data_IF_472960055759
#
_entry.id   IF_472960055759
#
_cell.length_a   1.000
_cell.length_b   1.000
_cell.length_c   1.000
_cell.angle_alpha   90.00
_cell.angle_beta   90.00
_cell.angle_gamma   90.00
#
_symmetry.space_group_name_H-M   'P 1'
#
loop_
_entity.id
_entity.type
_entity.pdbx_description
1 polymer ?
#
# COMPACT_ATOMS: atom_id res chain seq x y z
N UNK A 1 16.08 -28.11 33.36
CA UNK A 1 16.93 -27.10 33.11
C UNK A 1 16.72 -27.26 31.62
N UNK A 2 15.92 -26.69 30.85
CA UNK A 2 15.41 -26.69 29.21
C UNK A 2 15.80 -25.40 29.18
N UNK A 3 17.09 -25.16 28.47
CA UNK A 3 17.37 -24.00 28.05
C UNK A 3 17.05 -23.74 26.72
N UNK A 4 15.82 -22.70 26.58
CA UNK A 4 15.30 -22.52 25.31
C UNK A 4 16.50 -21.44 24.71
N UNK A 5 17.27 -21.57 23.84
CA UNK A 5 17.50 -20.67 22.85
C UNK A 5 16.84 -20.34 21.72
N UNK A 6 16.09 -19.23 22.06
CA UNK A 6 15.45 -18.15 21.41
C UNK A 6 16.03 -17.20 20.52
N UNK A 7 16.60 -17.34 18.95
CA UNK A 7 17.09 -16.98 18.18
C UNK A 7 16.87 -15.11 18.19
N UNK A 8 17.71 -14.54 19.00
CA UNK A 8 17.96 -12.69 18.75
C UNK A 8 18.16 -12.61 17.40
N UNK A 9 16.73 -12.77 16.67
CA UNK A 9 17.36 -12.07 14.90
C UNK A 9 16.83 -10.70 14.90
N UNK A 10 17.97 -10.13 15.73
CA UNK A 10 18.03 -8.74 15.49
C UNK A 10 18.65 -8.35 14.61
N UNK A 11 18.21 -8.55 13.36
CA UNK A 11 18.73 -8.45 12.28
C UNK A 11 19.85 -6.59 12.17
N UNK A 12 21.04 -6.61 12.31
CA UNK A 12 21.65 -5.18 12.70
C UNK A 12 21.45 -4.57 10.94
N UNK A 13 19.93 -3.73 11.41
CA UNK A 13 19.50 -2.90 9.82
C UNK A 13 20.40 -1.59 9.70
N UNK A 14 21.21 -1.49 10.60
CA UNK A 14 22.04 0.11 11.02
C UNK A 14 23.22 0.32 9.23
N UNK A 15 23.50 -1.26 9.05
CA UNK A 15 23.94 -0.65 8.04
C UNK A 15 23.34 -0.30 6.48
N UNK A 16 22.11 -1.18 6.41
CA UNK A 16 21.10 -0.51 4.90
C UNK A 16 20.46 0.80 5.84
N UNK A 17 20.22 1.18 6.50
CA UNK A 17 19.77 2.44 7.08
C UNK A 17 20.63 3.48 6.59
N UNK A 18 22.20 3.22 6.93
CA UNK A 18 23.30 4.08 6.67
C UNK A 18 23.75 4.42 5.42
N UNK A 19 23.33 3.12 4.58
CA UNK A 19 23.32 3.53 3.18
C UNK A 19 22.03 4.24 2.93
N UNK A 20 21.40 3.70 2.87
CA UNK A 20 19.77 4.32 3.09
C UNK A 20 19.75 6.23 2.91
N UNK A 21 19.95 6.52 4.42
CA UNK A 21 20.89 7.79 4.85
C UNK A 21 21.51 8.36 3.96
N UNK A 22 22.76 7.84 3.55
CA UNK A 22 23.83 8.21 2.88
C UNK A 22 23.59 8.74 1.45
N UNK A 23 22.09 8.31 1.24
CA UNK A 23 21.92 8.48 -0.35
C UNK A 23 22.40 7.77 -1.65
N UNK A 24 23.10 6.90 -0.91
CA UNK A 24 23.95 6.23 -1.91
C UNK A 24 23.58 5.85 -3.51
N UNK A 25 23.92 6.20 -4.87
CA UNK A 25 23.59 5.82 -5.74
C UNK A 25 23.27 4.39 -5.90
N UNK A 26 22.32 3.66 -6.67
CA UNK A 26 22.43 2.44 -6.85
C UNK A 26 23.13 1.48 -7.80
N UNK A 27 23.71 2.61 -8.59
CA UNK A 27 24.79 1.89 -9.94
C UNK A 27 25.81 1.71 -9.15
N UNK A 28 26.29 2.59 -7.45
CA UNK A 28 27.38 2.57 -6.78
C UNK A 28 27.30 1.20 -5.81
N UNK A 29 26.03 0.84 -5.61
CA UNK A 29 25.64 -0.68 -4.45
C UNK A 29 25.88 -1.43 -5.29
N UNK A 30 26.42 -2.59 -4.44
CA UNK A 30 26.61 -4.06 -4.59
C UNK A 30 25.28 -4.64 -4.79
N UNK A 31 25.35 -6.36 -5.15
CA UNK A 31 23.92 -6.79 -4.77
C UNK A 31 23.77 -7.39 -3.64
N UNK A 32 24.53 -7.50 -2.68
CA UNK A 32 24.66 -7.70 -1.06
C UNK A 32 24.10 -6.26 -0.40
N UNK A 33 24.51 -5.24 -0.90
CA UNK A 33 24.13 -4.14 -0.10
C UNK A 33 22.59 -3.75 -0.80
N UNK A 34 22.19 -4.07 -1.92
CA UNK A 34 21.26 -4.38 -1.93
C UNK A 34 20.04 -4.83 -1.81
N UNK A 35 20.68 -6.31 -1.45
CA UNK A 35 19.63 -7.26 -0.63
C UNK A 35 19.76 -6.72 0.79
N UNK A 36 20.39 -6.13 1.79
CA UNK A 36 20.66 -5.62 2.95
C UNK A 36 19.35 -4.50 2.96
N UNK A 37 19.42 -3.85 1.85
CA UNK A 37 18.24 -2.31 1.88
C UNK A 37 16.93 -3.32 1.55
N UNK A 38 16.85 -3.92 0.38
CA UNK A 38 15.57 -4.80 0.44
C UNK A 38 14.37 -5.15 1.72
N UNK A 39 15.91 -6.04 1.81
CA UNK A 39 15.41 -6.94 3.58
C UNK A 39 14.69 -5.84 5.00
N UNK A 40 15.64 -4.49 4.93
CA UNK A 40 15.47 -3.45 5.57
C UNK A 40 14.28 -2.88 5.15
N UNK A 41 13.93 -2.80 3.75
CA UNK A 41 12.25 -2.73 3.66
C UNK A 41 11.08 -3.56 3.65
N UNK A 42 11.52 -5.06 3.85
CA UNK A 42 10.62 -5.75 3.82
C UNK A 42 10.47 -6.05 5.27
N UNK A 43 11.22 -6.10 6.49
CA UNK A 43 10.91 -5.86 7.68
C UNK A 43 10.25 -4.64 8.38
N UNK A 44 10.41 -3.43 7.43
CA UNK A 44 9.52 -1.83 7.92
C UNK A 44 8.00 -2.67 7.18
N UNK A 45 7.82 -3.16 6.23
CA UNK A 45 6.60 -3.64 6.03
C UNK A 45 6.04 -4.82 6.29
N UNK A 46 6.81 -5.80 6.89
CA UNK A 46 6.11 -6.97 7.79
C UNK A 46 6.91 -7.45 8.73
N UNK A 47 7.08 -6.84 9.77
CA UNK A 47 7.79 -6.40 10.73
C UNK A 47 7.97 -7.86 11.97
N UNK A 48 8.99 -8.62 11.80
CA UNK A 48 9.42 -9.21 12.70
C UNK A 48 8.42 -10.76 12.26
N UNK A 49 7.39 -11.54 13.57
CA UNK A 49 7.09 -12.98 12.71
C UNK A 49 6.73 -13.06 11.71
N UNK A 50 6.00 -11.97 10.75
CA UNK A 50 5.76 -11.85 9.62
C UNK A 50 6.97 -12.30 8.24
N UNK A 51 7.64 -11.34 8.77
CA UNK A 51 8.67 -11.28 7.54
C UNK A 51 9.84 -13.06 8.08
N UNK A 52 10.24 -13.30 8.84
CA UNK A 52 10.33 -14.59 9.23
C UNK A 52 9.37 -15.86 8.38
N UNK A 53 8.15 -15.56 8.55
CA UNK A 53 7.43 -16.72 8.03
C UNK A 53 7.12 -16.49 6.80
N UNK A 54 7.64 -15.20 6.25
CA UNK A 54 7.23 -14.79 4.17
C UNK A 54 8.79 -15.23 4.21
N UNK A 55 9.95 -15.54 4.71
CA UNK A 55 11.08 -15.52 4.52
C UNK A 55 10.89 -17.16 4.24
N UNK A 56 10.54 -17.84 4.95
CA UNK A 56 10.19 -19.54 4.99
C UNK A 56 9.38 -20.11 3.94
N UNK A 57 8.30 -19.20 3.80
CA UNK A 57 7.48 -19.77 2.65
C UNK A 57 8.37 -19.00 1.10
N UNK A 58 9.19 -18.56 0.96
CA UNK A 58 9.87 -17.98 0.23
C UNK A 58 11.72 -18.50 -0.11
N UNK A 59 11.62 -19.63 0.80
CA UNK A 59 13.12 -20.37 0.57
C UNK A 59 13.71 -20.74 1.67
N UNK A 60 13.68 -19.64 2.55
CA UNK A 60 14.12 -19.29 3.76
C UNK A 60 15.52 -18.33 3.76
N UNK A 61 15.87 -17.96 5.21
CA UNK A 61 17.29 -17.08 5.00
C UNK A 61 18.41 -17.81 4.49
N UNK A 62 18.78 -16.65 3.26
CA UNK A 62 20.10 -17.04 2.66
C UNK A 62 19.81 -18.03 1.57
N UNK A 63 18.27 -18.13 0.97
CA UNK A 63 17.79 -18.71 -0.16
C UNK A 63 18.05 -18.33 -1.36
N UNK A 64 18.81 -18.28 -2.56
CA UNK A 64 18.64 -17.74 -3.74
C UNK A 64 17.25 -16.82 -4.64
N UNK A 65 16.08 -17.49 -4.03
CA UNK A 65 14.84 -17.20 -4.14
C UNK A 65 14.28 -15.89 -3.61
N UNK A 66 14.99 -15.64 -2.13
CA UNK A 66 14.94 -14.72 -1.23
C UNK A 66 15.69 -13.74 -1.53
N UNK A 67 17.01 -14.01 -1.73
CA UNK A 67 18.06 -13.16 -2.35
C UNK A 67 17.60 -12.19 -3.43
N UNK A 68 16.90 -12.96 -4.34
CA UNK A 68 16.34 -11.88 -5.43
C UNK A 68 14.92 -11.29 -5.41
N UNK A 69 14.29 -11.43 -4.11
CA UNK A 69 13.19 -10.89 -3.53
C UNK A 69 13.54 -9.43 -3.27
N UNK A 70 14.66 -10.00 -2.53
CA UNK A 70 14.81 -8.30 -1.42
C UNK A 70 15.33 -7.15 -2.49
N UNK A 71 16.52 -8.14 -3.63
CA UNK A 71 16.94 -7.20 -4.90
C UNK A 71 16.10 -6.26 -5.48
N UNK A 72 14.66 -7.24 -5.46
CA UNK A 72 13.78 -6.74 -6.44
C UNK A 72 12.94 -5.36 -5.85
N UNK A 73 13.12 -5.96 -4.18
CA UNK A 73 12.14 -5.11 -3.51
C UNK A 73 12.76 -3.62 -3.20
N UNK A 74 14.53 -3.68 -3.05
CA UNK A 74 15.27 -2.74 -3.19
C UNK A 74 15.13 -1.86 -4.05
N UNK A 75 15.34 -2.29 -5.92
CA UNK A 75 15.17 -1.22 -6.93
C UNK A 75 14.07 -0.74 -6.89
N UNK A 76 13.23 -1.27 -6.49
CA UNK A 76 11.48 -0.76 -6.39
C UNK A 76 11.63 0.59 -5.33
N UNK A 77 11.75 0.30 -4.48
CA UNK A 77 11.64 1.13 -3.00
C UNK A 77 12.66 2.47 -2.83
N UNK A 78 14.27 1.79 -3.16
CA UNK A 78 14.93 2.59 -2.53
C UNK A 78 15.82 3.07 -4.45
N UNK A 79 15.85 2.39 -5.00
CA UNK A 79 16.09 2.62 -6.71
C UNK A 79 15.20 3.73 -7.31
N UNK A 80 13.76 3.82 -7.00
CA UNK A 80 13.04 4.33 -8.09
C UNK A 80 12.76 3.57 -9.22
N UNK A 81 13.36 2.50 -9.45
CA UNK A 81 13.08 1.53 -10.96
C UNK A 81 11.78 0.85 -11.27
N UNK A 82 11.07 1.41 -11.28
CA UNK A 82 9.74 0.74 -12.01
C UNK A 82 10.17 -0.63 -12.65
N UNK A 83 10.07 -1.32 -12.08
CA UNK A 83 11.20 -2.81 -12.91
C UNK A 83 9.43 -3.49 -12.57
N UNK A 84 8.87 -3.25 -13.65
CA UNK A 84 7.27 -4.38 -13.84
C UNK A 84 7.58 -5.92 -13.98
N UNK A 85 8.13 -6.26 -12.91
CA UNK A 85 8.35 -7.48 -12.48
C UNK A 85 7.51 -8.28 -11.69
N UNK A 86 6.55 -9.05 -12.34
CA UNK A 86 5.85 -10.22 -11.57
C UNK A 86 6.46 -11.10 -10.51
N UNK A 87 6.70 -11.30 -9.47
CA UNK A 87 7.04 -12.59 -8.93
C UNK A 87 7.27 -13.67 -9.57
N UNK A 88 6.86 -13.93 -10.33
CA UNK A 88 6.54 -15.75 -11.69
C UNK A 88 8.14 -15.36 -12.99
N UNK A 89 9.28 -15.65 -12.92
CA UNK A 89 9.71 -15.92 -14.43
C UNK A 89 11.49 -14.98 -14.73
N UNK A 90 12.21 -16.33 -14.05
CA UNK A 90 13.48 -16.52 -14.96
C UNK A 90 14.54 -15.70 -15.42
N UNK A 91 15.45 -16.18 -15.08
CA UNK A 91 16.69 -17.08 -16.37
C UNK A 91 16.73 -16.27 -17.92
N UNK A 92 16.94 -15.42 -17.40
CA UNK A 92 17.36 -14.08 -19.07
C UNK A 92 18.06 -13.41 -18.47
N UNK A 93 19.42 -12.94 -18.34
CA UNK A 93 20.43 -13.08 -19.57
C UNK A 93 19.92 -12.45 -20.56
N UNK A 94 20.48 -11.42 -20.79
CA UNK A 94 20.50 -10.82 -22.53
C UNK A 94 19.29 -9.72 -22.78
N UNK A 95 20.17 -8.31 -23.56
CA UNK A 95 19.72 -8.21 -24.59
C UNK A 95 18.04 -8.51 -25.39
N UNK A 96 17.32 -7.23 -25.43
CA UNK A 96 16.73 -6.92 -26.28
C UNK A 96 15.01 -6.11 -25.74
N UNK A 97 14.33 -5.16 -26.71
CA UNK A 97 13.80 -4.49 -26.73
C UNK A 97 13.15 -3.09 -25.83
N UNK A 98 14.19 -2.21 -26.24
CA UNK A 98 13.31 -1.50 -27.53
C UNK A 98 12.03 -1.35 -27.80
N UNK A 99 11.02 -0.17 -26.79
CA UNK A 99 9.84 -0.68 -27.65
C UNK A 99 8.83 -0.26 -27.55
N UNK A 100 7.92 0.25 -26.64
CA UNK A 100 6.54 0.89 -26.91
C UNK A 100 5.91 -0.29 -25.40
N UNK A 101 5.31 0.48 -24.24
CA UNK A 101 3.85 0.07 -24.32
C UNK A 101 3.78 1.37 -23.23
N UNK A 102 3.59 2.27 -23.02
CA UNK A 102 3.10 3.35 -22.39
C UNK A 102 1.57 3.98 -22.61
N UNK A 103 0.86 2.77 -22.40
CA UNK A 103 -0.75 2.76 -22.24
C UNK A 103 -1.72 1.92 -22.15
N UNK A 104 -1.25 1.42 -20.38
CA UNK A 104 -2.43 0.89 -19.66
C UNK A 104 -3.07 1.27 -18.85
N UNK A 105 -2.49 2.08 -18.07
CA UNK A 105 -2.55 2.59 -16.28
C UNK A 105 -3.86 3.66 -15.76
N UNK A 106 -4.44 3.69 -17.92
CA UNK A 106 -5.24 4.94 -17.83
C UNK A 106 -7.04 3.95 -17.23
N UNK A 107 -7.39 2.80 -17.38
CA UNK A 107 -8.48 1.92 -17.42
C UNK A 107 -8.81 1.88 -16.04
N UNK A 108 -8.02 1.49 -15.05
CA UNK A 108 -8.58 1.21 -13.26
C UNK A 108 -9.00 2.56 -12.81
N UNK A 109 -8.18 3.25 -13.41
CA UNK A 109 -8.87 4.83 -12.37
C UNK A 109 -10.14 5.94 -13.49
N UNK A 110 -10.50 5.52 -14.23
CA UNK A 110 -12.15 5.49 -15.13
C UNK A 110 -12.95 4.61 -14.04
N UNK A 111 -12.92 3.29 -13.86
CA UNK A 111 -14.20 2.44 -13.32
C UNK A 111 -14.41 3.59 -11.63
N UNK A 112 -13.80 3.75 -10.87
CA UNK A 112 -13.66 4.14 -9.67
C UNK A 112 -14.62 5.50 -9.43
N UNK A 113 -13.98 6.61 -10.85
CA UNK A 113 -14.92 7.87 -10.72
C UNK A 113 -15.95 7.72 -10.78
N UNK A 114 -16.65 6.85 -11.97
CA UNK A 114 -18.29 6.22 -11.55
C UNK A 114 -19.16 5.96 -11.00
N UNK A 115 -18.62 5.06 -10.21
CA UNK A 115 -18.95 4.55 -9.03
C UNK A 115 -19.54 5.39 -7.60
N UNK A 116 -18.36 6.49 -8.05
CA UNK A 116 -17.99 7.41 -6.39
C UNK A 116 -19.29 8.35 -7.16
N UNK A 117 -19.55 8.74 -8.23
CA UNK A 117 -20.42 9.49 -8.87
C UNK A 117 -21.93 9.20 -8.67
N UNK A 118 -22.49 8.18 -8.67
CA UNK A 118 -23.64 8.05 -8.79
C UNK A 118 -24.04 7.58 -6.78
N UNK A 119 -22.84 6.99 -6.25
CA UNK A 119 -22.85 7.10 -4.50
C UNK A 119 -23.61 8.68 -4.25
N UNK A 120 -22.40 9.74 -4.48
CA UNK A 120 -22.82 11.08 -4.49
C UNK A 120 -23.56 11.59 -4.79
N UNK A 121 -24.41 11.41 -6.18
CA UNK A 121 -25.47 11.81 -6.16
C UNK A 121 -27.38 11.20 -5.43
N UNK A 122 -27.32 10.29 -5.13
CA UNK A 122 -27.65 9.52 -4.17
C UNK A 122 -27.66 9.65 -2.94
N UNK A 123 -27.32 10.36 -2.27
CA UNK A 123 -26.34 10.90 -1.22
C UNK A 123 -27.25 12.37 -1.11
N UNK A 124 -26.80 13.29 -2.03
CA UNK A 124 -27.37 14.65 -2.27
C UNK A 124 -29.24 14.50 -2.21
N UNK A 125 -29.38 13.66 -2.91
CA UNK A 125 -31.08 13.72 -3.02
C UNK A 125 -31.30 12.88 -1.99
N UNK A 126 -31.06 12.15 -0.82
CA UNK A 126 -31.06 11.45 0.91
C UNK A 126 -31.10 12.83 1.69
N UNK A 127 -30.13 13.93 1.37
CA UNK A 127 -29.65 15.14 2.27
C UNK A 127 -31.12 16.32 2.23
N UNK A 128 -31.15 16.38 0.57
CA UNK A 128 -32.29 17.19 0.48
C UNK A 128 -33.83 16.51 0.95
N UNK A 129 -34.07 15.58 0.51
CA UNK A 129 -34.87 14.68 1.64
C UNK A 129 -35.29 15.12 2.47
N UNK A 130 -34.23 14.84 3.59
CA UNK A 130 -34.23 15.49 5.13
C UNK A 130 -34.25 16.27 5.25
N UNK A 131 -34.05 17.26 4.51
CA UNK A 131 -34.08 19.34 4.63
C UNK A 131 -35.66 19.32 4.06
N UNK A 132 -35.96 18.99 3.33
CA UNK A 132 -37.86 19.20 3.24
C UNK A 132 -38.66 18.45 4.13
N UNK A 133 -38.33 17.08 4.73
CA UNK A 133 -39.07 16.55 5.99
C UNK A 133 -38.38 17.45 6.84
N UNK A 134 -37.56 17.99 7.71
CA UNK A 134 -37.26 18.86 8.49
C UNK A 134 -37.83 20.24 8.36
N UNK A 135 -38.10 20.95 7.19
CA UNK A 135 -38.84 21.69 6.82
C UNK A 135 -40.26 21.80 7.17
N UNK A 136 -40.92 21.23 6.80
CA UNK A 136 -42.38 20.54 6.82
C UNK A 136 -42.43 20.16 8.17
N UNK A 137 -42.05 19.76 9.03
CA UNK A 137 -41.86 18.90 10.14
C UNK A 137 -41.92 20.12 10.65
N UNK A 138 -41.52 21.30 10.73
CA UNK A 138 -41.49 22.21 11.52
C UNK A 138 -42.55 23.61 11.38
N UNK A 139 -42.70 23.53 9.70
CA UNK A 139 -44.43 24.34 9.79
C UNK A 139 -45.42 23.38 10.05
N UNK A 140 -45.62 22.58 10.53
CA UNK A 140 -46.05 21.76 11.26
C UNK A 140 -46.61 22.62 12.35
N UNK A 141 -45.22 21.97 12.82
CA UNK A 141 -45.45 22.76 14.68
C UNK A 141 -45.97 23.63 14.89
N UNK A 142 -44.97 24.80 13.55
CA UNK A 142 -45.73 25.91 13.53
C UNK A 142 -47.36 26.44 13.73
N UNK A 143 -47.87 25.29 12.73
CA UNK A 143 -49.29 25.85 13.17
C UNK A 143 -49.63 24.99 13.96
N UNK A 144 -49.72 24.44 14.82
CA UNK A 144 -50.08 23.69 16.01
C UNK A 144 -49.68 24.16 17.21
N UNK A 145 -48.79 25.12 17.07
CA UNK A 145 -48.85 26.28 18.42
C UNK A 145 -49.67 27.23 18.05
N UNK A 146 -49.82 27.73 16.78
CA UNK A 146 -51.36 28.72 16.77
C UNK A 146 -52.56 28.75 16.96
N UNK A 147 -52.53 27.54 16.74
CA UNK A 147 -54.26 26.68 17.37
C UNK A 147 -54.41 26.50 18.49
N UNK A 148 -53.37 26.40 19.75
CA UNK A 148 -53.39 26.57 21.25
C UNK A 148 -53.64 27.93 21.52
N UNK A 149 -52.90 29.43 20.77
CA UNK A 149 -53.16 30.28 21.48
C UNK A 149 -54.25 31.09 21.28
N UNK A 150 -55.19 30.84 20.30
CA UNK A 150 -56.75 31.17 20.12
C UNK A 150 -57.87 30.17 20.31
N UNK A 151 -57.48 29.94 21.81
CA UNK A 151 -58.49 29.00 22.00
C UNK A 151 -58.72 29.27 23.74
N UNK A 152 -57.64 30.07 24.09
CA UNK A 152 -58.09 30.74 25.52
C UNK A 152 -58.39 32.09 25.59
#
# INVERSE_FOLDING_TARGET
MSVFAMADGDEDFTQAAGLIDSKVSCDDLSEDQLEMIGDYYMEQLHPGVAHEYMDAMMGGEGSESLKQVHLSMARRFYCGESQGYGMMGGYSSGMMYRGGMMGGANWAYSGYRWWHGLSYVLYILLLIGLVVLVWLWIMVLLKNKGRKTKKR
#
